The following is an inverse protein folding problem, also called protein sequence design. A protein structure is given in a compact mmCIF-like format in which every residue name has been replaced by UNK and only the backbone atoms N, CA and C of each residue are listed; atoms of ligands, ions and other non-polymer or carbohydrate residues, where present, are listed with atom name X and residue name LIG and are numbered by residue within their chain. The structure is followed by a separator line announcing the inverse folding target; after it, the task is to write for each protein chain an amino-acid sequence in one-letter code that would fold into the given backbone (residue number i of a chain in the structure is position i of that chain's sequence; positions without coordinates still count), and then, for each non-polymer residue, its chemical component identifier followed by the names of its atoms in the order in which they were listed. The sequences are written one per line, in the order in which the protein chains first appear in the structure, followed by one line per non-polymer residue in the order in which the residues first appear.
data_IF_825472831464
#
_entry.id   IF_825472831464
#
_cell.length_a   1.000
_cell.length_b   1.000
_cell.length_c   1.000
_cell.angle_alpha   90.00
_cell.angle_beta   90.00
_cell.angle_gamma   90.00
#
_symmetry.space_group_name_H-M   'P 1'
#
loop_
_entity.id
_entity.type
_entity.pdbx_description
1 polymer ?
#
# COMPACT_ATOMS: atom_id res chain seq x y z
N UNK A 1 10.26 4.48 15.13
CA UNK A 1 9.14 5.82 15.19
C UNK A 1 7.96 5.63 14.33
N UNK A 2 6.88 5.55 14.41
CA UNK A 2 5.97 5.69 13.07
C UNK A 2 6.08 7.20 12.61
N UNK A 3 6.75 6.67 11.59
CA UNK A 3 6.62 8.23 10.97
C UNK A 3 5.50 8.78 10.35
N UNK A 4 4.99 10.24 11.33
CA UNK A 4 4.04 10.53 10.85
C UNK A 4 4.18 11.36 9.21
N UNK A 5 2.60 11.50 8.56
CA UNK A 5 2.64 12.18 7.46
C UNK A 5 3.33 13.52 7.29
N UNK A 6 3.30 14.08 8.38
CA UNK A 6 4.04 15.55 8.24
C UNK A 6 5.53 15.30 8.63
N UNK A 7 6.41 14.22 8.98
CA UNK A 7 7.56 14.41 8.87
C UNK A 7 8.21 13.55 7.81
N UNK A 8 7.56 12.81 6.63
CA UNK A 8 7.72 12.60 5.17
C UNK A 8 7.68 13.71 4.51
N UNK A 9 6.52 14.41 4.96
CA UNK A 9 6.28 15.59 3.89
C UNK A 9 7.73 16.34 3.67
N UNK A 10 8.31 16.44 4.80
CA UNK A 10 9.61 17.61 5.39
C UNK A 10 10.74 16.75 4.61
N UNK A 11 10.54 15.36 4.13
CA UNK A 11 11.71 14.96 3.16
C UNK A 11 11.27 14.77 1.44
N UNK A 12 10.02 15.82 1.45
CA UNK A 12 9.75 14.93 0.38
C UNK A 12 9.31 13.96 0.04
N UNK A 13 8.28 13.38 0.73
CA UNK A 13 7.96 12.00 0.74
C UNK A 13 6.44 12.32 0.44
N UNK A 14 5.78 11.87 -0.42
CA UNK A 14 4.24 11.55 -0.96
C UNK A 14 3.96 10.75 -0.62
N UNK A 15 2.86 10.76 0.50
CA UNK A 15 1.86 9.21 0.79
C UNK A 15 0.35 9.10 0.32
N UNK A 16 0.04 8.16 -0.31
CA UNK A 16 -1.17 8.40 -1.42
C UNK A 16 -1.65 6.79 -0.82
N UNK A 17 -3.17 6.76 -0.13
CA UNK A 17 -3.90 6.20 0.17
C UNK A 17 -5.04 5.77 -1.33
N UNK A 18 -5.33 3.86 -0.96
CA UNK A 18 -5.47 3.29 -2.61
C UNK A 18 -6.68 2.48 -1.57
N UNK A 19 -8.27 2.92 -1.31
CA UNK A 19 -9.00 2.01 -0.54
C UNK A 19 -9.35 1.30 -1.27
N UNK A 20 -9.77 -0.22 -0.56
CA UNK A 20 -9.64 -1.71 -0.82
C UNK A 20 -10.44 -2.33 0.16
N UNK A 21 -11.82 -3.01 -0.06
CA UNK A 21 -12.63 -3.64 0.50
C UNK A 21 -12.29 -5.13 0.51
N UNK A 22 -12.21 -5.89 0.36
CA UNK A 22 -11.86 -7.10 -0.05
C UNK A 22 -10.89 -8.11 1.13
N UNK A 23 -10.28 -7.36 1.75
CA UNK A 23 -9.65 -8.22 3.00
C UNK A 23 -11.01 -7.72 4.62
N UNK A 24 -11.58 -9.13 4.59
CA UNK A 24 -12.67 -9.13 5.79
C UNK A 24 -13.12 -8.31 5.46
N UNK A 25 -13.96 -7.72 4.34
CA UNK A 25 -14.74 -6.15 4.63
C UNK A 25 -14.58 -5.38 5.12
N UNK A 26 -13.37 -4.50 5.52
CA UNK A 26 -12.83 -3.92 6.31
C UNK A 26 -13.11 -2.26 5.90
N UNK A 27 -13.66 -2.22 4.52
CA UNK A 27 -13.86 -0.84 3.87
C UNK A 27 -15.39 -1.17 3.37
N UNK A 28 -16.48 -0.92 4.02
CA UNK A 28 -17.71 -1.49 4.11
C UNK A 28 -18.22 -0.07 3.33
N UNK A 29 -17.99 1.04 3.71
CA UNK A 29 -18.85 2.48 3.13
C UNK A 29 -18.47 2.74 1.70
N UNK A 30 -19.21 3.52 1.64
CA UNK A 30 -18.84 4.27 -0.27
C UNK A 30 -17.64 5.31 -0.22
N UNK A 31 -17.36 5.60 -1.63
CA UNK A 31 -16.07 6.64 -1.41
C UNK A 31 -16.50 7.36 -0.86
N UNK A 32 -17.53 8.18 -0.66
CA UNK A 32 -17.84 8.99 0.24
C UNK A 32 -17.67 9.45 2.31
N UNK A 33 -17.21 7.43 2.81
CA UNK A 33 -17.01 7.24 3.79
C UNK A 33 -15.92 7.13 4.13
N UNK A 34 -14.75 7.09 2.84
CA UNK A 34 -13.78 6.37 3.48
C UNK A 34 -12.81 6.63 4.60
N UNK A 35 -13.18 8.44 4.48
CA UNK A 35 -12.11 9.23 5.47
C UNK A 35 -12.87 9.11 7.00
N UNK A 36 -14.20 9.09 6.64
CA UNK A 36 -14.80 8.70 7.82
C UNK A 36 -14.68 7.16 9.10
N UNK A 37 -14.58 6.66 7.67
CA UNK A 37 -14.30 5.03 8.45
C UNK A 37 -12.64 5.21 8.81
N UNK A 38 -12.22 5.88 8.31
CA UNK A 38 -10.30 5.84 8.60
C UNK A 38 -10.61 6.42 10.23
N UNK A 39 -11.29 7.65 10.22
CA UNK A 39 -11.47 8.21 11.19
C UNK A 39 -11.96 7.24 12.60
N UNK A 40 -13.16 6.91 12.37
CA UNK A 40 -13.76 5.97 13.41
C UNK A 40 -13.00 4.83 13.84
N UNK A 41 -12.33 4.14 12.79
CA UNK A 41 -11.63 2.91 13.09
C UNK A 41 -10.34 3.10 13.51
N UNK A 42 -9.38 3.91 13.03
CA UNK A 42 -8.33 4.57 13.64
C UNK A 42 -7.91 5.88 14.79
N UNK A 43 -9.55 6.52 15.23
CA UNK A 43 -9.14 7.93 15.99
C UNK A 43 -8.26 8.54 15.12
N UNK A 44 -7.66 8.72 13.66
CA UNK A 44 -6.89 9.50 13.18
C UNK A 44 -7.45 10.04 11.95
N UNK A 45 -6.73 11.34 11.85
CA UNK A 45 -8.30 12.04 10.12
C UNK A 45 -6.50 12.10 9.31
N UNK A 46 -5.97 11.24 7.82
CA UNK A 46 -5.17 11.03 7.44
C UNK A 46 -5.41 12.27 6.39
N UNK A 47 -3.97 13.23 6.49
CA UNK A 47 -3.47 14.17 6.01
C UNK A 47 -3.10 13.94 4.31
N UNK A 48 -3.44 13.03 4.43
CA UNK A 48 -2.81 12.69 2.69
C UNK A 48 -3.95 12.45 1.29
N UNK A 49 -3.49 12.34 0.59
CA UNK A 49 -4.68 11.82 -0.67
C UNK A 49 -4.51 10.73 -0.83
N UNK A 50 -6.01 10.34 -0.88
CA UNK A 50 -6.75 9.18 -1.34
C UNK A 50 -7.52 8.56 -2.57
N UNK A 51 -7.53 8.05 -3.23
CA UNK A 51 -7.98 7.91 -4.15
C UNK A 51 -9.75 6.94 -4.68
N UNK A 52 -10.28 7.01 -5.17
CA UNK A 52 -11.51 6.32 -5.48
C UNK A 52 -10.82 4.82 -5.01
N UNK A 53 -11.83 3.96 -4.04
CA UNK A 53 -11.94 2.74 -3.90
C UNK A 53 -11.79 1.73 -5.24
N UNK A 54 -11.63 0.59 -5.12
CA UNK A 54 -11.08 -0.04 -6.52
C UNK A 54 -10.37 -0.92 -6.31
N UNK A 55 -10.36 -2.10 -7.03
CA UNK A 55 -9.55 -3.54 -7.13
C UNK A 55 -7.80 -3.45 -6.62
N UNK A 56 -7.48 -4.03 -5.93
CA UNK A 56 -5.81 -4.40 -5.82
C UNK A 56 -5.05 -5.68 -6.50
N UNK A 57 -6.32 -6.72 -6.24
CA UNK A 57 -5.77 -7.92 -6.72
C UNK A 57 -7.35 -7.86 -7.80
N UNK A 58 -7.05 -9.60 -8.34
CA UNK A 58 -8.03 -10.25 -9.16
C UNK A 58 -7.87 -9.63 -10.72
N UNK A 59 -9.04 -10.13 -11.66
CA UNK A 59 -9.23 -9.79 -12.75
C UNK A 59 -9.12 -8.41 -12.85
N UNK A 60 -9.83 -7.41 -12.11
CA UNK A 60 -10.20 -6.00 -12.16
C UNK A 60 -9.47 -5.19 -11.64
N UNK A 61 -8.21 -5.28 -11.28
CA UNK A 61 -7.26 -4.99 -10.55
C UNK A 61 -7.11 -3.45 -11.26
N UNK A 62 -6.79 -2.22 -10.37
CA UNK A 62 -6.09 -0.90 -10.88
C UNK A 62 -4.97 -1.21 -11.42
N UNK A 63 -4.28 -0.70 -12.86
CA UNK A 63 -3.04 -0.93 -13.59
C UNK A 63 -1.69 -0.23 -12.42
N UNK A 64 -2.37 0.37 -11.71
CA UNK A 64 -1.15 1.32 -10.90
C UNK A 64 -1.42 -0.63 -9.91
N UNK A 65 -1.87 -0.52 -9.27
CA UNK A 65 -1.85 -1.95 -8.42
C UNK A 65 -0.91 -3.37 -9.18
N UNK A 66 -1.28 -3.53 -10.43
CA UNK A 66 -0.59 -4.20 -11.41
C UNK A 66 0.51 -3.94 -11.64
N UNK A 67 1.41 -3.15 -11.72
CA UNK A 67 2.57 -2.43 -11.81
C UNK A 67 3.38 -2.56 -10.14
N UNK A 68 2.51 -2.13 -9.39
CA UNK A 68 3.46 -2.54 -8.13
C UNK A 68 3.90 -3.58 -7.71
N UNK A 69 2.85 -4.38 -7.70
CA UNK A 69 2.90 -5.57 -7.52
C UNK A 69 3.74 -6.60 -8.48
N UNK A 70 4.01 -6.30 -9.40
CA UNK A 70 4.81 -6.72 -10.40
C UNK A 70 6.41 -6.57 -10.36
N UNK A 71 6.59 -5.25 -9.43
CA UNK A 71 7.82 -4.49 -9.33
C UNK A 71 8.91 -5.20 -8.17
N UNK A 72 8.50 -6.28 -7.57
CA UNK A 72 8.94 -6.91 -6.42
C UNK A 72 8.30 -8.63 -6.05
N UNK A 73 10.08 -9.00 -5.30
CA UNK A 73 9.07 -10.46 -4.55
C UNK A 73 7.92 -10.47 -3.85
N UNK A 74 6.59 -10.93 -3.84
CA UNK A 74 6.37 -10.85 -2.54
C UNK A 74 6.48 -10.88 -1.45
N UNK A 75 5.71 -9.54 -0.28
CA UNK A 75 6.33 -9.63 0.88
C UNK A 75 5.96 -10.96 2.09
N UNK A 76 5.05 -11.81 1.44
CA UNK A 76 4.86 -12.93 2.76
C UNK A 76 4.77 -14.54 1.61
N UNK A 77 5.88 -15.34 2.30
CA UNK A 77 5.39 -17.23 1.73
C UNK A 77 4.01 -17.02 1.87
N UNK A 78 3.28 -16.90 3.43
CA UNK A 78 2.15 -17.23 3.48
C UNK A 78 1.06 -16.72 2.66
N UNK A 79 0.47 -17.14 1.85
CA UNK A 79 -1.01 -17.03 1.19
C UNK A 79 -2.04 -16.79 2.20
N UNK A 80 -2.40 -15.61 2.15
CA UNK A 80 -3.51 -15.38 3.47
C UNK A 80 -4.63 -16.78 3.22
N UNK A 81 -5.37 -17.20 3.65
CA UNK A 81 -6.04 -18.66 3.59
C UNK A 81 -7.48 -18.15 2.32
N UNK A 82 -7.48 -18.94 1.45
CA UNK A 82 -8.64 -18.79 0.47
C UNK A 82 -9.78 -18.15 1.01
N UNK A 83 -9.95 -18.79 2.63
CA UNK A 83 -11.42 -18.11 2.67
C UNK A 83 -11.76 -16.79 3.02
N UNK A 84 -10.29 -15.71 3.59
CA UNK A 84 -10.54 -14.25 3.40
C UNK A 84 -10.25 -13.82 2.38
N UNK A 85 -9.92 -14.74 1.55
CA UNK A 85 -9.81 -13.64 0.17
C UNK A 85 -11.44 -13.85 -0.77
N UNK A 86 -11.50 -12.58 -1.16
CA UNK A 86 -12.51 -11.94 -1.99
C UNK A 86 -12.32 -11.48 -3.36
N UNK A 87 -11.22 -12.37 -4.06
CA UNK A 87 -11.03 -12.28 -5.25
C UNK A 87 -10.30 -13.48 -6.30
N UNK A 88 -10.89 -13.97 -7.48
CA UNK A 88 -10.65 -15.21 -7.89
C UNK A 88 -8.93 -14.84 -8.82
N UNK A 89 -8.77 -16.14 -9.06
CA UNK A 89 -7.48 -16.15 -9.97
C UNK A 89 -5.72 -15.61 -8.57
N UNK A 90 -5.68 -16.28 -7.81
CA UNK A 90 -4.89 -15.77 -7.10
C UNK A 90 -3.45 -15.69 -7.39
N UNK A 91 -2.57 -14.65 -7.82
CA UNK A 91 -1.18 -14.24 -7.81
C UNK A 91 -0.49 -14.58 -7.14
N UNK A 92 0.97 -15.55 -7.53
CA UNK A 92 2.33 -15.30 -6.41
C UNK A 92 2.76 -13.75 -5.85
N UNK A 93 2.52 -12.85 -6.38
CA UNK A 93 2.76 -11.59 -6.09
C UNK A 93 0.91 -10.27 -5.88
N UNK A 94 0.43 -11.40 -5.54
CA UNK A 94 -0.96 -10.47 -4.98
C UNK A 94 -0.18 -9.87 -3.85
N UNK A 95 -1.46 -8.59 -3.30
CA UNK A 95 -0.81 -7.69 -2.35
C UNK A 95 -2.09 -8.62 -1.29
N UNK A 96 -1.35 -9.18 0.20
CA UNK A 96 -1.49 -10.28 0.81
C UNK A 96 -2.59 -9.52 2.11
N UNK A 97 -2.63 -8.56 2.38
CA UNK A 97 -3.32 -7.69 3.48
C UNK A 97 -3.63 -6.57 3.19
N UNK A 98 -4.49 -5.91 4.33
CA UNK A 98 -4.32 -4.08 4.05
C UNK A 98 -2.86 -3.51 4.71
N UNK A 99 -2.94 -2.23 4.14
CA UNK A 99 -1.60 -1.77 4.65
C UNK A 99 -0.39 -2.61 4.06
N UNK A 100 -0.05 -2.99 3.29
CA UNK A 100 0.90 -3.72 2.49
C UNK A 100 1.57 -1.96 2.07
N UNK A 101 3.08 -1.77 1.71
CA UNK A 101 3.43 -0.51 1.52
C UNK A 101 4.37 -0.41 0.47
N UNK A 102 4.72 0.28 -0.69
CA UNK A 102 5.17 0.52 -1.69
C UNK A 102 6.03 1.74 -1.90
N UNK A 103 7.25 1.61 -1.78
CA UNK A 103 8.03 2.49 -2.05
C UNK A 103 8.87 2.96 -3.34
N UNK A 104 8.46 4.32 -4.16
CA UNK A 104 8.30 4.50 -5.30
C UNK A 104 9.50 5.88 -5.24
N UNK A 105 10.82 5.40 -5.99
CA UNK A 105 11.79 6.80 -6.17
C UNK A 105 11.10 7.80 -6.81
N UNK A 106 11.60 8.63 -7.06
CA UNK A 106 11.22 10.39 -8.05
C UNK A 106 11.54 10.06 -9.41
N UNK A 107 12.09 9.20 -9.71
CA UNK A 107 12.00 8.74 -11.05
C UNK A 107 10.84 7.29 -11.57
N UNK A 108 10.01 7.44 -10.89
CA UNK A 108 8.89 6.29 -10.84
C UNK A 108 8.82 4.89 -10.72
N UNK A 109 10.48 4.47 -10.43
CA UNK A 109 10.72 3.36 -10.20
C UNK A 109 10.13 2.89 -8.30
N UNK A 110 9.63 1.71 -8.84
CA UNK A 110 9.40 0.96 -7.29
C UNK A 110 11.05 0.33 -6.66
N UNK A 111 10.98 0.71 -5.34
CA UNK A 111 12.34 0.56 -5.25
C UNK A 111 11.74 -0.76 -3.77
N UNK A 112 11.00 -0.98 -3.29
CA UNK A 112 10.64 -1.95 -2.05
C UNK A 112 8.95 -1.96 -1.86
N UNK A 113 8.95 -3.02 -1.48
CA UNK A 113 8.00 -3.34 -1.01
C UNK A 113 7.76 -3.92 0.72
N UNK A 114 6.83 -3.25 1.35
CA UNK A 114 7.02 -3.74 2.52
C UNK A 114 5.78 -4.24 3.03
N UNK A 115 6.13 -5.26 4.08
CA UNK A 115 5.05 -6.23 5.00
C UNK A 115 4.22 -5.32 5.57
N UNK A 116 2.82 -5.37 5.62
CA UNK A 116 1.89 -4.71 6.45
C UNK A 116 2.27 -4.19 7.50
N UNK A 117 2.92 -5.52 8.51
CA UNK A 117 3.41 -5.42 10.08
C UNK A 117 4.52 -4.61 9.63
N UNK A 118 5.26 -4.12 9.25
CA UNK A 118 6.79 -3.08 9.25
C UNK A 118 6.02 -1.66 9.29
N UNK A 119 6.07 -1.36 10.53
CA UNK A 119 5.82 -0.09 10.94
C UNK A 119 6.93 1.09 10.53
N UNK A 120 7.66 0.54 9.76
CA UNK A 120 9.19 1.80 9.48
C UNK A 120 8.91 1.74 7.93
N UNK A 121 8.08 2.97 7.42
CA UNK A 121 8.87 3.41 6.34
C UNK A 121 10.38 3.72 6.44
N UNK A 122 10.92 3.16 5.99
CA UNK A 122 12.39 3.93 6.23
C UNK A 122 12.91 5.40 5.07
N UNK A 123 12.49 5.96 6.24
CA UNK A 123 12.76 7.82 5.19
C UNK A 123 14.10 7.84 5.77
N UNK A 124 14.81 6.81 5.30
CA UNK A 124 16.36 7.73 5.06
C UNK A 124 16.85 8.05 3.90
N UNK A 125 17.68 8.89 3.39
CA UNK A 125 17.94 9.92 2.45
C UNK A 125 18.46 8.72 1.76
N UNK A 126 19.31 7.97 2.46
CA UNK A 126 20.30 6.95 2.06
C UNK A 126 19.10 5.91 1.27
N UNK A 127 18.32 5.66 1.22
CA UNK A 127 17.47 4.75 0.44
C UNK A 127 17.46 5.17 -1.13
N UNK A 128 17.25 6.21 -1.32
CA UNK A 128 17.62 7.02 -2.59
C UNK A 128 18.87 7.09 -3.34
N UNK A 129 20.13 6.67 -2.41
CA UNK A 129 21.28 6.73 -3.02
C UNK A 129 21.53 4.93 -3.07
N UNK A 130 20.71 4.10 -2.83
CA UNK A 130 20.51 2.48 -3.04
C UNK A 130 19.96 2.46 -4.57
N UNK A 131 18.90 3.02 -4.58
CA UNK A 131 18.24 3.16 -5.99
C UNK A 131 19.42 3.48 -7.15
N UNK A 132 20.38 3.94 -7.28
CA UNK A 132 21.48 4.78 -7.97
C UNK A 132 22.81 3.22 -8.18
N UNK A 133 22.34 2.26 -7.22
CA UNK A 133 23.13 1.53 -7.75
C UNK A 133 22.50 0.28 -8.95
N UNK A 134 23.03 0.99 -9.81
CA UNK A 134 22.70 -0.29 -11.05
C UNK A 134 23.95 -1.45 -10.98
N UNK A 135 22.97 -2.62 -11.01
CA UNK A 135 23.64 -3.92 -10.89
C UNK A 135 23.27 -4.43 -11.77
#
# INVERSE_FOLDING_TARGET
TECTTGEAEAFGVVVLGFPYNHFEKQEQGENSEVLFWAEVSSGFIPSFQFFEKGNVNGEKEQKVSTFLKNSCPPTSDLLTPSSQLFWESIKVHDICWNFEKFLVAPDGIPVMCLFYWDSSIPINPDIYSISNLKV
#
